data_IF_702198409001
#
_entry.id   IF_702198409001
#
_cell.length_a   1.000
_cell.length_b   1.000
_cell.length_c   1.000
_cell.angle_alpha   90.00
_cell.angle_beta   90.00
_cell.angle_gamma   90.00
#
_symmetry.space_group_name_H-M   'P 1'
#
loop_
_entity.id
_entity.type
_entity.pdbx_description
1 polymer ?
#
# COMPACT_ATOMS: atom_id res chain seq x y z
N UNK A 1 32.95 9.98 -5.78
CA UNK A 1 32.09 10.55 -5.59
C UNK A 1 31.45 11.31 -7.04
N UNK A 2 32.32 12.01 -7.60
CA UNK A 2 32.32 12.31 -9.22
C UNK A 2 31.63 11.10 -10.41
N UNK A 3 32.13 10.19 -10.03
CA UNK A 3 31.60 8.58 -10.85
C UNK A 3 30.40 8.34 -10.92
N UNK A 4 29.93 8.80 -9.33
CA UNK A 4 28.59 8.67 -8.74
C UNK A 4 27.73 9.54 -9.96
N UNK A 5 28.04 11.02 -9.58
CA UNK A 5 26.87 11.80 -9.69
C UNK A 5 26.80 11.92 -11.75
N UNK A 6 27.70 11.01 -12.32
CA UNK A 6 27.31 10.59 -13.70
C UNK A 6 26.40 10.11 -13.79
N UNK A 7 26.13 9.15 -12.74
CA UNK A 7 24.97 8.49 -13.36
C UNK A 7 23.45 8.87 -11.99
N UNK A 8 23.42 10.03 -11.94
CA UNK A 8 22.47 10.24 -11.18
C UNK A 8 21.37 10.84 -11.82
N UNK A 9 20.24 10.24 -11.48
CA UNK A 9 18.96 11.01 -12.48
C UNK A 9 19.13 12.37 -11.84
N UNK A 10 18.76 13.11 -12.93
CA UNK A 10 18.13 14.63 -12.74
C UNK A 10 17.23 15.10 -12.11
N UNK A 11 15.96 13.82 -12.14
CA UNK A 11 14.65 13.88 -11.73
C UNK A 11 14.98 12.89 -10.56
N UNK A 12 14.57 13.32 -9.20
CA UNK A 12 14.33 12.45 -8.32
C UNK A 12 13.11 11.64 -8.52
N UNK A 13 13.56 10.76 -7.75
CA UNK A 13 12.33 8.77 -8.03
C UNK A 13 12.50 8.75 -5.93
N UNK A 14 11.02 8.57 -5.99
CA UNK A 14 10.85 8.85 -4.79
C UNK A 14 9.67 7.33 -5.11
N UNK A 15 10.12 6.32 -4.19
CA UNK A 15 9.29 5.12 -5.03
C UNK A 15 8.29 5.02 -3.00
N UNK A 16 8.76 5.52 -2.15
CA UNK A 16 8.27 5.28 -0.56
C UNK A 16 8.10 6.59 -0.42
N UNK A 17 6.94 6.96 0.48
CA UNK A 17 6.38 8.34 1.67
C UNK A 17 6.09 7.56 2.66
N UNK A 18 6.74 7.20 3.58
CA UNK A 18 5.89 7.03 5.22
C UNK A 18 5.35 8.34 5.74
N UNK A 19 4.34 8.20 5.63
CA UNK A 19 3.07 9.27 6.02
C UNK A 19 3.27 9.69 7.31
N UNK A 20 3.41 7.90 8.31
CA UNK A 20 3.27 7.85 9.49
C UNK A 20 4.15 6.49 9.78
N UNK A 21 4.92 7.18 11.39
CA UNK A 21 5.49 5.70 11.66
C UNK A 21 4.41 4.70 12.97
N UNK A 22 3.41 5.29 13.39
CA UNK A 22 2.25 4.88 14.25
C UNK A 22 1.93 4.01 14.05
N UNK A 23 1.27 2.79 14.55
CA UNK A 23 1.11 1.91 14.49
C UNK A 23 0.46 1.04 16.15
N UNK A 24 -0.77 0.29 15.68
CA UNK A 24 -1.43 -0.24 17.06
C UNK A 24 -1.71 -1.22 17.12
N UNK A 25 -1.01 -2.06 16.44
CA UNK A 25 -0.45 -3.57 15.77
C UNK A 25 1.07 -3.71 16.22
N UNK A 26 1.08 -5.26 16.86
CA UNK A 26 2.44 -5.80 17.09
C UNK A 26 2.70 -7.16 16.71
N UNK A 27 2.61 -7.17 15.09
CA UNK A 27 2.56 -8.33 14.22
C UNK A 27 4.10 -8.70 14.44
N UNK A 28 3.88 -9.92 14.59
CA UNK A 28 5.14 -10.67 14.75
C UNK A 28 6.10 -10.56 13.97
N UNK A 29 5.79 -10.93 12.84
CA UNK A 29 6.94 -10.73 11.56
C UNK A 29 7.50 -9.23 11.18
N UNK A 30 6.50 -8.21 11.47
CA UNK A 30 7.18 -6.40 11.41
C UNK A 30 8.28 -6.15 12.18
N UNK A 31 9.43 -5.76 12.01
CA UNK A 31 10.82 -5.32 12.75
C UNK A 31 10.09 -3.83 13.17
N UNK A 32 9.33 -2.88 13.02
CA UNK A 32 8.81 -2.17 13.99
C UNK A 32 8.64 -2.60 15.24
N UNK A 33 7.80 -4.00 15.28
CA UNK A 33 7.74 -4.29 16.88
C UNK A 33 8.72 -4.24 17.69
N UNK A 34 10.15 -4.70 17.02
CA UNK A 34 11.78 -5.11 18.14
C UNK A 34 12.62 -3.74 17.24
N UNK A 35 12.81 -3.42 16.37
CA UNK A 35 13.65 -2.78 15.88
C UNK A 35 13.66 -1.38 15.43
N UNK A 36 12.13 -0.87 15.91
CA UNK A 36 11.97 0.79 15.42
C UNK A 36 12.59 1.34 17.09
N UNK A 37 13.60 2.39 16.73
CA UNK A 37 14.11 3.28 17.53
C UNK A 37 13.24 4.55 17.30
N UNK A 38 13.18 5.01 16.36
CA UNK A 38 12.75 6.30 15.87
C UNK A 38 11.50 6.79 17.12
N UNK A 39 11.49 8.23 17.65
CA UNK A 39 9.93 9.02 17.63
C UNK A 39 8.71 8.44 16.88
N UNK A 40 7.86 8.42 17.68
CA UNK A 40 6.57 7.77 16.66
C UNK A 40 5.57 9.78 16.03
N UNK A 41 6.22 9.60 14.75
CA UNK A 41 5.91 11.10 14.10
C UNK A 41 4.90 10.68 13.09
N UNK A 42 4.38 11.73 12.54
CA UNK A 42 2.83 12.14 11.36
C UNK A 42 3.83 12.88 10.87
N UNK A 43 3.83 12.67 8.95
CA UNK A 43 4.27 13.91 8.00
C UNK A 43 3.17 15.10 7.94
N UNK A 44 4.03 16.24 7.95
CA UNK A 44 2.90 17.40 8.05
C UNK A 44 2.52 17.32 6.93
N UNK A 45 1.24 17.55 6.37
CA UNK A 45 1.31 18.06 4.79
C UNK A 45 1.80 19.21 4.44
N UNK A 46 2.85 20.46 4.72
CA UNK A 46 3.71 21.17 4.41
C UNK A 46 4.77 20.09 3.44
N UNK A 47 5.27 19.30 4.49
CA UNK A 47 6.40 18.47 4.10
C UNK A 47 6.00 17.75 2.68
N UNK A 48 5.03 17.20 3.27
CA UNK A 48 4.33 15.79 2.00
C UNK A 48 4.19 17.18 1.07
N UNK A 49 3.65 17.99 0.38
CA UNK A 49 3.29 18.77 -0.48
C UNK A 49 4.99 19.25 -0.72
N UNK A 50 5.62 19.08 -0.43
CA UNK A 50 7.30 19.69 -0.69
C UNK A 50 7.80 18.73 -1.25
N UNK A 51 7.95 17.39 -1.34
CA UNK A 51 7.91 16.26 -0.86
C UNK A 51 7.82 16.05 -2.87
N UNK A 52 6.12 15.88 -3.28
CA UNK A 52 5.39 15.54 -4.17
C UNK A 52 6.02 16.98 -5.41
N UNK A 53 5.65 18.09 -5.22
CA UNK A 53 6.37 19.14 -5.98
C UNK A 53 7.12 18.64 -6.63
N UNK A 54 8.07 18.34 -6.32
CA UNK A 54 9.51 17.77 -7.28
C UNK A 54 9.13 16.46 -8.15
N UNK A 55 8.37 15.88 -7.58
CA UNK A 55 8.22 14.54 -8.44
C UNK A 55 7.21 15.07 -9.90
N UNK A 56 7.46 14.07 -11.07
CA UNK A 56 6.90 14.04 -12.48
C UNK A 56 6.47 12.76 -12.32
N UNK A 57 5.34 12.26 -12.59
CA UNK A 57 4.44 11.26 -13.40
C UNK A 57 5.60 10.94 -14.93
N UNK A 58 5.66 9.67 -14.87
CA UNK A 58 6.44 8.94 -15.89
C UNK A 58 5.38 9.26 -17.42
N UNK A 59 5.93 9.77 -18.26
CA UNK A 59 4.96 9.61 -19.69
C UNK A 59 4.84 8.06 -20.39
N UNK A 60 3.71 8.19 -21.13
CA UNK A 60 3.24 6.99 -21.53
C UNK A 60 4.41 5.83 -22.01
N UNK A 61 5.39 6.64 -23.02
CA UNK A 61 6.70 6.37 -23.59
C UNK A 61 7.28 5.47 -22.67
N UNK A 62 7.49 6.30 -21.49
CA UNK A 62 8.71 5.89 -20.49
C UNK A 62 7.94 4.74 -19.68
N UNK A 63 6.55 4.39 -19.77
CA UNK A 63 5.99 3.39 -19.61
C UNK A 63 5.97 2.10 -20.39
N UNK A 64 5.89 2.62 -21.74
CA UNK A 64 5.90 1.60 -22.34
C UNK A 64 7.27 0.85 -22.90
N UNK A 65 8.57 1.69 -22.28
CA UNK A 65 9.48 0.75 -22.63
C UNK A 65 9.62 0.23 -21.22
N UNK A 66 9.44 0.96 -20.23
CA UNK A 66 9.21 -0.39 -18.67
C UNK A 66 8.72 -1.98 -18.70
N UNK A 67 7.97 -1.65 -19.52
CA UNK A 67 6.44 -2.93 -20.00
C UNK A 67 7.71 -3.44 -20.86
N UNK A 68 8.12 -2.94 -21.63
CA UNK A 68 8.67 -4.22 -23.30
C UNK A 68 9.98 -4.78 -22.11
N UNK A 69 10.61 -3.86 -21.59
CA UNK A 69 11.74 -4.39 -20.53
C UNK A 69 11.24 -5.63 -19.86
N UNK A 70 10.25 -5.15 -19.09
CA UNK A 70 9.92 -7.09 -18.30
C UNK A 70 9.53 -7.82 -18.87
N UNK A 71 8.49 -7.60 -19.91
CA UNK A 71 8.28 -8.70 -20.83
C UNK A 71 9.72 -9.61 -21.58
N UNK A 72 10.53 -8.61 -21.99
CA UNK A 72 11.45 -9.43 -22.84
C UNK A 72 12.16 -10.27 -21.98
N UNK A 73 12.77 -9.23 -20.52
CA UNK A 73 13.83 -9.92 -19.21
C UNK A 73 13.30 -10.90 -18.90
N UNK A 74 11.82 -10.15 -18.48
CA UNK A 74 11.55 -11.37 -16.92
C UNK A 74 10.35 -12.74 -17.49
N UNK A 75 9.63 -12.37 -19.06
CA UNK A 75 8.80 -13.58 -19.87
C UNK A 75 7.23 -13.07 -18.95
N UNK A 76 7.24 -12.41 -18.14
CA UNK A 76 5.80 -12.10 -17.33
C UNK A 76 5.27 -11.63 -18.31
N UNK A 77 3.92 -11.76 -18.85
CA UNK A 77 3.27 -11.02 -19.90
C UNK A 77 2.46 -10.18 -18.75
N UNK A 78 1.88 -8.62 -19.64
CA UNK A 78 1.09 -7.54 -19.08
C UNK A 78 -0.14 -8.07 -18.34
N UNK A 79 -0.78 -9.08 -18.98
CA UNK A 79 -1.75 -9.56 -18.60
C UNK A 79 -1.73 -10.67 -17.17
N UNK A 80 -0.31 -11.25 -16.96
CA UNK A 80 0.12 -11.94 -15.73
C UNK A 80 -1.21 -11.68 -14.71
N UNK A 81 -1.71 -12.24 -13.76
CA UNK A 81 -2.06 -12.62 -13.06
C UNK A 81 -1.28 -12.26 -11.43
N UNK A 82 -0.26 -13.19 -11.60
CA UNK A 82 0.70 -13.44 -10.57
C UNK A 82 0.74 -12.04 -9.56
N UNK A 83 1.68 -12.60 -8.54
CA UNK A 83 1.97 -11.79 -7.49
C UNK A 83 3.22 -11.09 -8.33
N UNK A 84 3.61 -11.97 -9.26
CA UNK A 84 5.14 -11.06 -10.14
C UNK A 84 4.33 -9.94 -10.89
N UNK A 85 3.18 -9.86 -11.46
CA UNK A 85 2.27 -8.64 -11.89
C UNK A 85 2.28 -7.69 -11.16
N UNK A 86 1.94 -8.05 -9.88
CA UNK A 86 2.08 -6.82 -9.01
C UNK A 86 3.77 -5.96 -8.90
N UNK A 87 4.58 -7.02 -8.44
CA UNK A 87 6.10 -6.24 -8.40
C UNK A 87 6.33 -5.91 -9.50
N UNK A 88 6.48 -5.88 -10.68
CA UNK A 88 6.41 -5.41 -11.74
C UNK A 88 6.08 -4.21 -12.69
N UNK A 89 4.65 -4.54 -12.42
CA UNK A 89 3.50 -3.75 -13.55
C UNK A 89 3.03 -2.63 -12.30
N UNK A 90 2.53 -2.82 -11.25
CA UNK A 90 1.83 -1.98 -10.48
C UNK A 90 3.02 -1.17 -9.52
N UNK A 91 3.62 -1.49 -8.61
CA UNK A 91 4.20 -0.98 -7.76
C UNK A 91 5.65 0.18 -8.41
N UNK A 92 6.26 -0.23 -9.35
CA UNK A 92 6.91 0.79 -10.42
C UNK A 92 5.88 1.77 -10.75
N UNK A 93 4.79 1.74 -11.01
CA UNK A 93 3.97 2.78 -11.41
C UNK A 93 3.17 3.77 -9.90
N UNK A 94 3.39 3.56 -8.91
CA UNK A 94 2.94 3.57 -7.93
C UNK A 94 3.77 4.84 -6.53
N UNK A 95 3.58 5.54 -5.93
CA UNK A 95 4.39 5.94 -4.76
C UNK A 95 3.76 5.39 -3.40
N UNK A 96 4.46 4.13 -2.95
CA UNK A 96 4.29 3.62 -1.52
C UNK A 96 4.43 4.77 -0.25
N UNK A 97 3.00 4.97 0.10
CA UNK A 97 2.51 5.66 1.65
C UNK A 97 2.68 5.05 2.97
N UNK A 98 3.14 3.80 2.83
CA UNK A 98 3.37 3.30 4.18
C UNK A 98 4.81 2.71 4.60
N UNK A 99 5.69 2.56 5.89
CA UNK A 99 6.49 2.23 5.78
C UNK A 99 6.69 1.30 7.08
N UNK A 100 6.79 1.56 8.30
CA UNK A 100 6.50 0.79 9.79
C UNK A 100 5.10 1.25 10.35
N UNK A 101 4.51 2.30 9.62
CA UNK A 101 3.46 2.79 10.84
C UNK A 101 2.01 2.11 9.57
N UNK A 102 0.97 2.26 10.15
CA UNK A 102 -0.22 2.29 9.34
C UNK A 102 -0.91 3.27 8.94
N UNK A 103 -0.93 3.18 7.28
CA UNK A 103 -1.41 5.01 6.83
C UNK A 103 -3.20 4.76 7.37
N UNK A 104 -3.57 3.73 7.34
CA UNK A 104 -5.31 3.96 8.63
C UNK A 104 -5.65 5.05 9.65
N UNK A 105 -4.44 5.01 10.02
CA UNK A 105 -3.90 6.15 11.77
C UNK A 105 -3.77 7.52 11.21
N UNK A 106 -3.27 7.55 10.03
CA UNK A 106 -2.82 8.64 9.37
C UNK A 106 -4.24 9.55 9.13
N UNK A 107 -4.63 11.27 10.05
CA UNK A 107 -6.12 11.16 9.67
C UNK A 107 -5.78 12.14 7.87
N UNK A 108 -4.52 12.25 7.29
CA UNK A 108 -4.38 13.02 6.04
C UNK A 108 -4.27 12.67 5.25
N UNK A 109 -4.11 11.10 4.83
CA UNK A 109 -4.12 10.22 4.37
C UNK A 109 -5.18 10.70 3.11
N UNK A 110 -6.63 10.83 2.88
CA UNK A 110 -7.13 11.52 2.01
C UNK A 110 -6.58 13.01 0.96
N UNK A 111 -6.32 13.57 1.66
CA UNK A 111 -5.17 14.79 1.30
C UNK A 111 -4.46 14.89 0.59
N UNK A 112 -3.63 13.50 0.57
CA UNK A 112 -2.20 13.42 0.42
C UNK A 112 -2.95 12.65 -0.99
N UNK A 113 -3.73 11.43 -1.05
CA UNK A 113 -3.95 11.05 -2.43
C UNK A 113 -4.86 12.09 -2.88
N UNK A 114 -5.71 12.71 -2.63
CA UNK A 114 -6.24 14.23 -3.63
C UNK A 114 -4.94 14.92 -3.91
N UNK A 115 -3.91 15.11 -3.36
CA UNK A 115 -2.80 15.94 -4.11
C UNK A 115 -1.83 15.87 -5.04
N UNK A 116 -1.60 13.93 -4.79
CA UNK A 116 -0.74 13.26 -5.97
C UNK A 116 -1.87 12.72 -6.56
N UNK A 117 -2.75 12.85 -6.78
CA UNK A 117 -4.00 12.73 -7.48
C UNK A 117 -4.08 13.81 -8.88
N UNK A 118 -3.92 15.17 -8.13
CA UNK A 118 -3.85 16.27 -8.98
C UNK A 118 -2.59 16.46 -9.73
N UNK A 119 -1.33 16.05 -9.42
CA UNK A 119 -0.44 15.93 -9.76
C UNK A 119 0.10 14.95 -10.99
N UNK A 120 -1.31 14.15 -10.86
CA UNK A 120 -1.12 12.78 -12.24
C UNK A 120 0.35 11.48 -11.46
N UNK A 121 0.09 11.83 -9.86
CA UNK A 121 1.15 10.92 -9.38
C UNK A 121 0.08 9.60 -8.70
N UNK A 122 0.74 8.35 -8.84
CA UNK A 122 -0.32 7.34 -8.32
C UNK A 122 0.19 6.97 -7.08
N UNK A 123 -0.92 6.46 -6.59
CA UNK A 123 -0.89 5.96 -4.82
C UNK A 123 -1.12 4.45 -4.16
N UNK A 124 -0.43 4.03 -3.41
CA UNK A 124 -0.75 2.86 -3.26
C UNK A 124 0.08 2.89 -1.56
N UNK A 125 -1.01 2.25 -0.70
CA UNK A 125 -0.78 1.75 0.39
C UNK A 125 -0.97 0.23 1.10
N UNK A 126 -0.42 -0.55 1.89
CA UNK A 126 -0.58 -1.28 2.40
C UNK A 126 -1.20 -1.12 3.84
N UNK A 127 -2.05 -2.06 4.72
CA UNK A 127 -1.90 -1.39 6.06
C UNK A 127 -3.19 -3.05 6.56
N UNK A 128 -3.57 -2.21 8.04
CA UNK A 128 -4.46 -3.62 8.40
C UNK A 128 -5.86 -3.13 8.46
N UNK A 129 -7.00 -4.26 8.57
CA UNK A 129 -8.34 -3.75 7.87
C UNK A 129 -8.93 -3.46 9.38
N UNK A 130 -8.60 -3.80 10.50
CA UNK A 130 -9.22 -3.58 11.71
C UNK A 130 -8.81 -1.77 12.14
N UNK A 131 -7.92 -0.97 11.18
CA UNK A 131 -8.27 0.62 11.31
C UNK A 131 -9.38 0.91 10.57
N UNK A 132 -9.72 0.09 9.25
CA UNK A 132 -10.71 1.00 8.84
C UNK A 132 -11.60 1.97 9.48
N UNK A 133 -11.60 2.94 9.06
CA UNK A 133 -12.68 4.14 9.04
C UNK A 133 -13.32 4.54 7.75
N UNK A 134 -14.62 3.68 7.80
CA UNK A 134 -15.28 4.13 6.56
C UNK A 134 -15.61 4.99 5.98
N UNK A 135 -15.57 6.33 6.53
CA UNK A 135 -15.70 7.58 6.15
C UNK A 135 -14.60 8.01 5.29
N UNK A 136 -13.40 8.12 5.96
CA UNK A 136 -12.20 8.64 5.90
C UNK A 136 -12.02 7.79 4.48
N UNK A 137 -11.61 6.25 4.48
CA UNK A 137 -11.67 5.19 3.37
C UNK A 137 -12.08 5.57 2.21
N UNK A 138 -13.20 5.77 2.15
CA UNK A 138 -14.62 6.46 1.30
C UNK A 138 -13.92 7.69 0.44
N UNK A 139 -13.76 8.49 1.69
CA UNK A 139 -13.04 9.90 0.79
C UNK A 139 -11.96 9.50 0.17
N UNK A 140 -10.43 8.60 0.83
CA UNK A 140 -9.70 7.98 -0.07
C UNK A 140 -10.17 7.99 -1.29
N UNK A 141 -10.49 6.98 -1.33
CA UNK A 141 -11.26 6.05 -3.06
C UNK A 141 -11.68 7.69 -3.86
N UNK A 142 -12.33 8.33 -3.32
CA UNK A 142 -13.05 9.52 -4.11
C UNK A 142 -11.89 10.20 -4.49
N UNK A 143 -10.85 10.72 -4.08
CA UNK A 143 -9.81 11.37 -4.17
C UNK A 143 -8.64 10.65 -5.07
N UNK A 144 -9.30 9.44 -5.59
CA UNK A 144 -8.24 8.83 -6.35
C UNK A 144 -7.20 7.69 -5.74
N UNK A 145 -7.27 7.25 -4.74
CA UNK A 145 -6.42 6.03 -4.13
C UNK A 145 -6.26 5.19 -5.86
N UNK A 146 -5.16 4.62 -6.00
CA UNK A 146 -5.00 3.61 -7.05
C UNK A 146 -5.08 1.76 -6.87
N UNK A 147 -4.56 1.93 -5.51
CA UNK A 147 -4.26 0.46 -4.92
C UNK A 147 -4.38 0.41 -3.53
N UNK A 148 -5.38 -0.12 -2.58
CA UNK A 148 -4.96 -0.61 -1.22
C UNK A 148 -5.22 -2.19 -1.29
N UNK A 149 -4.20 -2.36 0.12
CA UNK A 149 -3.72 -3.58 0.25
C UNK A 149 -4.02 -4.04 1.98
N UNK A 150 -5.55 -4.77 1.79
CA UNK A 150 -5.55 -5.53 3.24
C UNK A 150 -4.63 -6.20 3.77
N UNK A 151 -4.46 -6.86 4.63
CA UNK A 151 -3.38 -7.59 5.07
C UNK A 151 -4.00 -8.38 6.24
N UNK A 152 -4.28 -10.12 6.08
CA UNK A 152 -5.40 -10.77 6.40
C UNK A 152 -3.85 -12.06 7.00
N UNK A 153 -4.28 -12.43 7.83
CA UNK A 153 -3.02 -13.44 8.05
C UNK A 153 -3.99 -14.89 8.63
N UNK A 154 -5.13 -14.93 9.04
CA UNK A 154 -6.36 -16.02 8.96
C UNK A 154 -7.28 -15.58 9.26
N UNK A 155 -8.37 -16.34 8.71
CA UNK A 155 -10.00 -16.05 9.03
C UNK A 155 -10.16 -16.18 10.25
N UNK A 156 -9.30 -16.86 11.38
CA UNK A 156 -9.96 -17.09 12.55
C UNK A 156 -9.10 -15.46 13.49
N UNK A 157 -10.47 -15.22 14.15
CA UNK A 157 -10.15 -13.75 15.26
C UNK A 157 -8.94 -14.19 15.98
N UNK A 158 -8.69 -15.76 16.62
CA UNK A 158 -7.58 -15.85 17.65
C UNK A 158 -6.54 -16.01 17.24
N UNK A 159 -6.34 -16.47 16.51
CA UNK A 159 -4.85 -16.82 14.97
C UNK A 159 -4.83 -15.53 14.41
N UNK A 160 -5.48 -14.78 14.16
CA UNK A 160 -5.36 -13.51 13.52
C UNK A 160 -5.06 -12.22 14.57
N UNK A 161 -5.12 -12.41 15.85
CA UNK A 161 -4.34 -12.03 16.88
C UNK A 161 -2.88 -12.32 17.54
N UNK A 162 -3.22 -13.79 17.37
CA UNK A 162 -2.17 -13.87 17.82
C UNK A 162 -0.86 -13.25 16.62
N UNK A 163 -0.67 -13.39 15.40
CA UNK A 163 -0.27 -12.83 14.41
C UNK A 163 0.35 -11.73 14.24
N UNK A 164 -1.12 -10.95 14.53
CA UNK A 164 -1.21 -9.19 14.38
C UNK A 164 -1.26 -8.26 15.75
N UNK A 165 -1.49 -8.78 16.59
CA UNK A 165 -1.36 -8.27 17.94
C UNK A 165 -2.95 -8.16 18.52
N UNK A 166 -3.22 -7.81 19.45
CA UNK A 166 -4.79 -8.06 20.40
C UNK A 166 -5.56 -7.11 19.42
N UNK A 167 -5.36 -5.63 18.91
CA UNK A 167 -6.08 -4.91 18.60
C UNK A 167 -6.24 -5.02 16.78
N UNK A 168 -6.16 -6.26 16.33
CA UNK A 168 -6.51 -7.03 15.44
C UNK A 168 -7.67 -7.96 15.44
N UNK A 169 -9.08 -7.26 14.31
CA UNK A 169 -9.60 -8.28 14.35
C UNK A 169 -10.26 -9.08 13.01
N UNK A 170 -10.37 -10.18 12.86
CA UNK A 170 -10.38 -10.33 11.18
C UNK A 170 -12.11 -10.41 11.34
N UNK A 171 -13.26 -10.44 12.20
CA UNK A 171 -14.56 -10.88 11.80
C UNK A 171 -14.75 -9.23 11.50
N UNK A 172 -14.63 -8.55 11.91
CA UNK A 172 -15.29 -7.15 12.18
C UNK A 172 -14.44 -6.74 10.84
N UNK A 173 -12.78 -6.47 10.52
CA UNK A 173 -12.35 -6.12 9.39
C UNK A 173 -12.76 -6.73 8.03
N UNK A 174 -13.39 -8.17 7.52
CA UNK A 174 -13.50 -8.49 6.73
C UNK A 174 -15.24 -8.11 6.29
N UNK A 175 -15.98 -7.64 7.57
CA UNK A 175 -17.26 -7.01 7.05
C UNK A 175 -17.11 -5.33 6.29
N UNK A 176 -15.83 -4.81 7.00
CA UNK A 176 -15.48 -4.02 6.42
C UNK A 176 -15.00 -3.69 4.63
N UNK A 177 -14.12 -4.73 4.93
CA UNK A 177 -13.77 -5.00 3.33
C UNK A 177 -14.71 -5.30 2.86
N UNK A 178 -15.71 -6.02 2.90
CA UNK A 178 -17.06 -6.25 1.84
C UNK A 178 -17.82 -4.53 1.62
N UNK A 179 -18.03 -4.11 2.59
CA UNK A 179 -18.74 -3.04 2.60
C UNK A 179 -18.22 -1.83 1.60
N UNK A 180 -16.65 -1.90 1.65
CA UNK A 180 -15.85 -0.92 0.69
C UNK A 180 -16.20 -1.62 -0.54
N UNK A 181 -16.38 -2.87 -0.94
CA UNK A 181 -16.37 -3.34 -2.13
C UNK A 181 -17.36 -2.87 -2.68
N UNK A 182 -18.70 -3.30 -2.04
CA UNK A 182 -20.12 -3.14 -2.28
C UNK A 182 -20.24 -1.66 -2.78
N UNK A 183 -19.51 -0.70 -1.45
CA UNK A 183 -19.62 0.72 -1.97
C UNK A 183 -18.63 1.41 -3.45
N UNK A 184 -17.34 0.40 -3.62
CA UNK A 184 -16.98 0.21 -4.71
C UNK A 184 -17.54 0.15 -5.90
N UNK A 185 -18.37 -0.75 -6.03
CA UNK A 185 -19.30 -1.41 -7.14
C UNK A 185 -20.70 -0.16 -7.21
N UNK A 186 -21.30 0.43 -6.23
CA UNK A 186 -22.36 1.61 -6.20
C UNK A 186 -21.65 2.43 -6.89
N UNK A 187 -20.60 2.94 -6.36
CA UNK A 187 -19.96 4.63 -6.77
C UNK A 187 -18.70 4.57 -7.60
N UNK A 188 -18.43 2.97 -8.39
CA UNK A 188 -17.29 3.40 -9.53
C UNK A 188 -16.43 3.46 -9.03
N UNK A 189 -15.97 3.46 -7.77
CA UNK A 189 -14.32 3.95 -7.59
C UNK A 189 -13.80 3.25 -8.42
N UNK A 190 -12.60 3.61 -8.61
CA UNK A 190 -11.13 2.93 -9.60
C UNK A 190 -10.37 2.04 -8.54
N UNK A 191 -10.03 2.43 -7.47
CA UNK A 191 -9.21 1.79 -6.62
C UNK A 191 -9.38 0.23 -6.37
N UNK A 192 -8.45 -0.12 -6.63
CA UNK A 192 -7.94 -1.88 -6.94
C UNK A 192 -7.95 -2.11 -5.11
N UNK A 193 -8.15 -2.98 -4.90
CA UNK A 193 -8.77 -3.37 -3.68
C UNK A 193 -7.96 -5.07 -3.69
N UNK A 194 -6.73 -5.02 -2.85
CA UNK A 194 -6.02 -6.33 -2.84
C UNK A 194 -6.21 -7.23 -1.33
N UNK A 195 -6.28 -7.96 -0.91
CA UNK A 195 -6.27 -8.85 0.04
C UNK A 195 -5.12 -9.67 -0.16
N UNK A 196 -4.23 -9.67 1.23
CA UNK A 196 -2.87 -10.90 1.32
C UNK A 196 -2.72 -11.11 2.47
N UNK A 197 -2.55 -12.23 2.05
CA UNK A 197 -1.81 -13.69 3.76
C UNK A 197 -0.72 -13.52 3.77
N UNK A 198 0.16 -12.97 3.84
CA UNK A 198 1.87 -13.81 4.69
C UNK A 198 2.36 -14.70 4.75
N UNK A 199 2.88 -15.74 3.83
CA UNK A 199 2.96 -16.85 4.13
C UNK A 199 3.87 -17.58 5.47
N UNK A 200 3.87 -17.60 6.86
CA UNK A 200 4.45 -18.19 7.68
C UNK A 200 4.78 -18.90 7.98
N UNK A 201 4.39 -19.73 6.97
CA UNK A 201 4.59 -21.58 7.66
C UNK A 201 3.62 -21.99 8.63
N UNK A 202 2.73 -21.29 8.57
CA UNK A 202 2.13 -22.11 9.86
C UNK A 202 1.09 -23.19 9.63
N UNK A 203 0.99 -24.58 10.20
CA UNK A 203 0.09 -25.31 9.24
C UNK A 203 -1.86 -25.43 8.67
N UNK A 204 -2.34 -24.32 9.27
CA UNK A 204 -3.28 -23.76 8.75
C UNK A 204 -3.43 -22.73 8.20
N UNK A 205 -2.51 -22.47 7.48
CA UNK A 205 -2.23 -21.41 6.93
C UNK A 205 -3.43 -21.27 5.27
N UNK A 206 -2.50 -22.72 4.72
CA UNK A 206 -2.81 -22.93 3.47
C UNK A 206 -4.74 -22.93 3.43
N UNK A 207 -4.72 -23.76 4.42
CA UNK A 207 -6.49 -24.19 4.33
C UNK A 207 -7.23 -22.89 4.28
N UNK A 208 -6.76 -21.82 5.50
CA UNK A 208 -7.46 -20.89 5.65
C UNK A 208 -7.23 -19.64 4.39
N UNK A 209 -6.29 -19.91 3.85
CA UNK A 209 -5.97 -18.67 2.10
C UNK A 209 -7.51 -19.29 1.46
N UNK A 210 -7.55 -20.28 1.48
CA UNK A 210 -8.30 -20.58 0.47
C UNK A 210 -9.96 -20.65 0.60
N UNK A 211 -10.47 -20.51 1.59
CA UNK A 211 -11.32 -19.93 2.81
C UNK A 211 -11.85 -18.19 2.43
N UNK A 212 -10.36 -17.44 2.10
CA UNK A 212 -10.61 -15.97 2.04
C UNK A 212 -10.75 -15.48 0.61
#
# INVERSE_FOLDING_TARGET
LQKMEEYRNPVPVVYNIETTNACNMRCEMCPRTTMMTRPIETLTPDVFNRVIHQLKPWTDPQWKTWEDFVEAKYKIPRNDVSENHFFLYVIPKVIVLHGYGDPLLDKNIPDYVEAMTKQGLHSYFSCNPANINLERTIRTFENGLDYIKYSIESVDDLRHKEVRGQKSNFTESYKNILTLLDLKAKRNFKTTIVITMINLNKPWQQEEFEKL
#
